data_IF_334062146219
#
_entry.id   IF_334062146219
#
_cell.length_a   1.000
_cell.length_b   1.000
_cell.length_c   1.000
_cell.angle_alpha   90.00
_cell.angle_beta   90.00
_cell.angle_gamma   90.00
#
_symmetry.space_group_name_H-M   'P 1'
#
loop_
_entity.id
_entity.type
_entity.pdbx_description
1 polymer ?
#
# COMPACT_ATOMS: atom_id res chain seq x y z
N UNK A 1 12.55 -2.08 21.90
CA UNK A 1 12.64 -1.24 20.70
C UNK A 1 11.47 -0.14 20.35
N UNK A 2 12.37 1.46 20.51
CA UNK A 2 10.91 2.46 21.17
C UNK A 2 10.77 2.50 19.69
N UNK A 3 8.83 2.65 19.35
CA UNK A 3 8.86 4.02 18.35
C UNK A 3 9.49 4.72 17.57
N UNK A 4 9.98 5.96 18.69
CA UNK A 4 10.87 7.09 18.78
C UNK A 4 11.92 6.88 18.04
N UNK A 5 12.91 5.34 18.01
CA UNK A 5 14.03 5.58 17.86
C UNK A 5 14.22 5.51 15.78
N UNK A 6 12.75 5.37 15.38
CA UNK A 6 12.41 5.61 14.02
C UNK A 6 11.73 7.38 13.39
N UNK A 7 12.44 7.91 14.28
CA UNK A 7 11.98 9.50 14.21
C UNK A 7 13.19 10.33 13.35
N UNK A 8 12.28 10.89 12.36
CA UNK A 8 13.08 11.76 11.26
C UNK A 8 12.43 13.45 11.77
N UNK A 9 12.95 14.10 11.21
CA UNK A 9 12.43 15.51 11.10
C UNK A 9 12.03 15.36 9.96
N UNK A 10 10.71 15.75 9.41
CA UNK A 10 10.20 15.75 7.79
C UNK A 10 9.58 17.37 7.51
N UNK A 11 9.65 17.99 6.91
CA UNK A 11 9.46 19.29 6.66
C UNK A 11 7.89 18.90 5.87
N UNK A 12 6.77 19.43 6.11
CA UNK A 12 5.37 19.27 5.68
C UNK A 12 5.58 19.54 4.28
N UNK A 13 6.28 20.60 3.54
CA UNK A 13 6.30 20.92 2.23
C UNK A 13 6.72 20.26 1.19
N UNK A 14 7.63 18.86 1.53
CA UNK A 14 7.80 17.75 1.08
C UNK A 14 7.17 16.58 0.92
N UNK A 15 5.87 16.60 1.75
CA UNK A 15 4.88 15.92 1.35
C UNK A 15 4.03 15.88 -0.17
N UNK A 16 4.18 14.89 -0.93
CA UNK A 16 3.53 14.63 -2.16
C UNK A 16 2.33 15.45 -2.08
N UNK A 17 1.57 16.34 -2.56
CA UNK A 17 0.52 16.54 -2.91
C UNK A 17 -0.59 15.90 -4.02
N UNK A 18 0.30 16.08 -5.20
CA UNK A 18 -0.25 15.55 -6.71
C UNK A 18 0.97 14.63 -7.43
N UNK A 19 0.67 13.71 -8.06
CA UNK A 19 1.46 12.85 -8.79
C UNK A 19 2.40 13.77 -9.87
N UNK A 20 3.76 13.30 -10.20
CA UNK A 20 4.27 13.75 -11.63
C UNK A 20 3.21 13.03 -12.92
N UNK A 21 3.00 14.68 -13.67
CA UNK A 21 2.79 13.92 -15.03
C UNK A 21 3.34 12.57 -15.77
N UNK A 22 4.65 12.60 -15.97
CA UNK A 22 5.60 11.71 -15.93
C UNK A 22 5.79 10.44 -14.85
N UNK A 23 5.21 9.17 -14.85
CA UNK A 23 5.22 8.55 -13.69
C UNK A 23 6.96 8.36 -13.40
N UNK A 24 7.32 7.67 -14.23
CA UNK A 24 8.42 7.53 -14.07
C UNK A 24 9.95 8.36 -14.54
N UNK A 25 9.42 9.89 -14.56
CA UNK A 25 10.29 11.07 -14.25
C UNK A 25 11.14 11.26 -12.60
N UNK A 26 9.71 10.68 -11.58
CA UNK A 26 10.34 10.82 -10.15
C UNK A 26 11.48 10.54 -9.91
N UNK A 27 12.46 11.11 -8.91
CA UNK A 27 13.83 10.58 -8.21
C UNK A 27 13.88 9.48 -7.95
N UNK A 28 15.15 8.85 -8.08
CA UNK A 28 15.57 7.74 -7.34
C UNK A 28 16.34 7.48 -6.62
N UNK A 29 16.62 7.14 -5.02
CA UNK A 29 17.06 6.86 -4.22
C UNK A 29 17.58 5.86 -3.90
N UNK A 30 19.18 5.51 -4.36
CA UNK A 30 19.65 3.74 -4.35
C UNK A 30 20.18 4.12 -3.14
N UNK A 31 19.82 2.91 -2.03
CA UNK A 31 20.97 2.88 -1.03
C UNK A 31 21.44 1.19 -1.00
N UNK A 32 22.27 1.73 -1.22
CA UNK A 32 23.06 0.00 -0.70
C UNK A 32 23.29 -0.51 0.62
N UNK A 33 22.70 -1.68 1.08
CA UNK A 33 22.34 -1.80 2.31
C UNK A 33 23.36 -2.41 2.91
N UNK A 34 24.19 -2.56 2.54
CA UNK A 34 25.69 -3.13 3.14
C UNK A 34 26.63 -1.77 3.52
N UNK A 35 26.52 -1.68 2.49
CA UNK A 35 27.78 0.05 2.72
C UNK A 35 26.95 1.30 3.50
N UNK A 36 26.24 1.47 3.45
CA UNK A 36 25.03 2.48 3.71
C UNK A 36 25.42 4.08 2.84
N UNK A 37 25.71 3.43 1.71
CA UNK A 37 26.24 4.54 0.45
C UNK A 37 24.75 4.55 -0.35
N UNK A 38 24.80 6.09 -0.53
CA UNK A 38 23.51 6.85 -1.29
C UNK A 38 24.09 7.13 -2.41
N UNK A 39 23.15 6.91 -3.63
CA UNK A 39 23.26 7.49 -4.92
C UNK A 39 22.02 8.03 -5.37
N UNK A 40 21.73 9.00 -6.26
CA UNK A 40 21.21 9.77 -6.92
C UNK A 40 20.41 9.55 -8.55
N UNK A 41 19.29 8.73 -8.60
CA UNK A 41 19.15 8.57 -9.90
C UNK A 41 17.42 9.27 -10.37
N UNK A 42 17.52 9.15 -11.67
CA UNK A 42 15.79 8.86 -12.11
C UNK A 42 15.09 7.41 -12.00
N UNK A 43 13.75 7.30 -11.73
CA UNK A 43 13.48 6.02 -12.10
C UNK A 43 13.42 5.50 -13.13
N UNK A 44 13.19 6.01 -14.14
CA UNK A 44 13.27 5.33 -15.17
C UNK A 44 14.61 4.67 -15.60
N UNK A 45 15.44 4.86 -14.66
CA UNK A 45 17.31 4.11 -14.32
C UNK A 45 17.38 2.83 -13.63
N UNK A 46 16.36 2.50 -13.21
CA UNK A 46 15.10 1.10 -12.27
C UNK A 46 16.18 -0.14 -13.03
N UNK A 47 15.94 0.16 -14.33
CA UNK A 47 16.55 -0.58 -14.98
C UNK A 47 18.14 -1.40 -15.14
N UNK A 48 18.91 -0.45 -14.73
CA UNK A 48 20.42 -0.37 -14.68
C UNK A 48 20.52 -1.09 -13.13
N UNK A 49 20.08 -1.46 -12.45
CA UNK A 49 19.68 -1.96 -11.20
C UNK A 49 19.70 -3.67 -11.50
N UNK A 50 18.45 -3.83 -12.72
CA UNK A 50 17.74 -4.82 -12.41
C UNK A 50 18.64 -5.99 -14.01
N UNK A 51 19.24 -7.00 -12.92
CA UNK A 51 19.91 -8.06 -13.92
C UNK A 51 19.03 -9.53 -14.30
N UNK A 52 19.47 -9.78 -15.26
CA UNK A 52 18.49 -11.13 -16.05
C UNK A 52 18.77 -12.03 -15.12
N UNK A 53 17.72 -12.88 -14.84
CA UNK A 53 17.18 -13.73 -13.56
C UNK A 53 16.66 -13.41 -12.64
N UNK A 54 16.68 -12.15 -12.43
CA UNK A 54 15.70 -11.19 -11.27
C UNK A 54 14.10 -12.10 -11.41
N UNK A 55 13.48 -11.27 -10.09
CA UNK A 55 12.20 -11.44 -9.94
C UNK A 55 11.87 -10.71 -9.81
N UNK A 56 10.78 -9.44 -10.42
CA UNK A 56 10.20 -8.16 -9.94
C UNK A 56 8.89 -9.06 -9.23
N UNK A 57 8.56 -8.39 -8.14
CA UNK A 57 7.46 -8.98 -7.82
C UNK A 57 6.54 -7.55 -7.63
N UNK A 58 5.52 -7.76 -8.29
CA UNK A 58 4.07 -6.25 -8.17
C UNK A 58 3.11 -6.61 -7.52
N UNK A 59 2.79 -5.70 -6.56
CA UNK A 59 1.49 -5.89 -5.95
C UNK A 59 -0.12 -5.66 -6.95
N UNK A 60 -0.64 -6.43 -7.65
CA UNK A 60 -1.57 -6.27 -8.81
C UNK A 60 -3.08 -5.62 -8.11
N UNK A 61 -3.06 -5.41 -6.84
CA UNK A 61 -4.45 -5.22 -6.21
C UNK A 61 -5.15 -3.34 -6.51
N UNK A 62 -6.50 -3.59 -7.16
CA UNK A 62 -7.04 -2.64 -7.63
C UNK A 62 -8.12 -1.89 -6.26
N UNK A 63 -7.61 -0.69 -6.38
CA UNK A 63 -8.81 0.29 -5.03
C UNK A 63 -9.80 0.68 -5.79
N UNK A 64 -10.51 0.29 -4.56
CA UNK A 64 -11.61 0.91 -5.35
C UNK A 64 -12.61 2.00 -4.39
N UNK A 65 -13.34 2.94 -5.74
CA UNK A 65 -13.91 4.14 -4.74
C UNK A 65 -14.51 3.72 -3.64
N UNK A 66 -13.92 3.73 -2.23
CA UNK A 66 -13.96 3.01 -1.26
C UNK A 66 -14.96 4.41 -0.39
N UNK A 67 -14.66 5.99 -0.42
CA UNK A 67 -15.20 6.82 0.30
C UNK A 67 -16.54 7.32 -0.23
N UNK A 68 -17.60 7.10 0.28
CA UNK A 68 -19.15 7.50 0.61
C UNK A 68 -19.43 8.66 1.14
N UNK A 69 -20.05 9.85 0.00
CA UNK A 69 -20.43 10.81 0.49
C UNK A 69 -22.07 10.97 0.73
N UNK A 70 -22.56 11.07 1.78
CA UNK A 70 -23.91 10.69 1.95
C UNK A 70 -24.63 11.54 3.11
N UNK A 71 -26.02 11.59 3.34
CA UNK A 71 -26.50 12.77 4.29
C UNK A 71 -27.81 11.37 5.00
N UNK A 72 -27.67 11.92 6.32
CA UNK A 72 -28.60 10.98 6.97
C UNK A 72 -30.01 11.34 6.68
N UNK A 73 -30.83 10.37 6.76
CA UNK A 73 -32.31 10.35 6.36
C UNK A 73 -33.16 10.85 7.13
N UNK A 74 -33.95 11.75 6.95
CA UNK A 74 -34.53 13.05 7.70
C UNK A 74 -34.13 13.79 8.78
N UNK A 75 -32.51 14.22 8.36
CA UNK A 75 -31.71 15.41 9.03
C UNK A 75 -30.91 16.25 8.16
N UNK A 76 -30.97 16.20 6.53
CA UNK A 76 -29.63 15.83 6.04
C UNK A 76 -28.28 16.09 6.32
N UNK A 77 -27.97 15.75 7.87
CA UNK A 77 -26.79 15.95 8.04
C UNK A 77 -25.61 15.10 7.50
N UNK A 78 -24.24 15.66 6.28
CA UNK A 78 -23.72 15.01 5.78
C UNK A 78 -23.24 13.86 6.48
N UNK A 79 -22.80 12.58 6.11
CA UNK A 79 -21.91 11.96 6.73
C UNK A 79 -21.17 10.90 5.91
N UNK A 80 -19.72 10.90 6.26
CA UNK A 80 -18.73 10.38 4.87
C UNK A 80 -18.51 8.72 5.78
N UNK A 81 -19.03 7.73 4.45
CA UNK A 81 -18.80 6.62 5.09
C UNK A 81 -17.39 6.17 3.68
N UNK A 82 -16.76 5.27 4.37
CA UNK A 82 -15.54 4.68 4.39
C UNK A 82 -15.56 3.01 4.09
N UNK A 83 -15.79 2.56 3.52
CA UNK A 83 -15.87 0.89 3.40
C UNK A 83 -14.35 0.27 3.14
N UNK A 84 -14.50 -1.00 4.40
CA UNK A 84 -12.98 -1.09 4.88
C UNK A 84 -13.02 -2.54 4.45
N UNK A 85 -14.03 -3.55 4.61
CA UNK A 85 -13.92 -4.97 4.56
C UNK A 85 -15.21 -5.40 4.42
N UNK A 86 -15.60 -6.54 2.76
CA UNK A 86 -17.04 -7.23 2.84
C UNK A 86 -17.18 -8.27 3.90
N UNK A 87 -18.29 -8.34 5.03
CA UNK A 87 -18.81 -9.04 5.46
C UNK A 87 -19.44 -10.26 4.96
N UNK A 88 -20.43 -9.61 4.15
CA UNK A 88 -21.27 -10.73 3.39
C UNK A 88 -21.93 -9.96 2.43
N UNK A 89 -22.66 -10.44 1.67
CA UNK A 89 -23.33 -9.78 0.34
C UNK A 89 -23.15 -8.46 0.55
N UNK A 90 -24.02 -7.54 0.95
CA UNK A 90 -24.65 -6.16 1.17
C UNK A 90 -23.89 -5.48 2.17
N UNK A 91 -23.26 -6.34 3.33
CA UNK A 91 -22.94 -5.72 4.44
C UNK A 91 -21.65 -5.67 4.78
N UNK A 92 -20.80 -4.25 4.95
CA UNK A 92 -19.40 -3.93 5.06
C UNK A 92 -19.50 -3.60 6.36
N UNK A 93 -18.45 -3.43 7.08
CA UNK A 93 -17.55 -3.23 7.89
C UNK A 93 -16.77 -1.80 6.94
N UNK A 94 -17.48 -0.55 8.33
CA UNK A 94 -16.98 1.06 7.55
C UNK A 94 -16.53 2.23 8.73
N UNK A 95 -15.62 2.84 7.90
CA UNK A 95 -14.99 4.09 8.74
C UNK A 95 -16.20 4.99 9.15
N UNK A 96 -16.73 5.61 9.87
CA UNK A 96 -18.07 6.51 9.47
C UNK A 96 -17.44 8.08 10.16
N UNK A 97 -17.92 9.14 9.40
CA UNK A 97 -17.46 10.42 9.84
C UNK A 97 -18.68 11.13 9.67
N UNK A 98 -18.88 12.16 10.79
CA UNK A 98 -19.02 12.00 12.67
C UNK A 98 -19.53 10.69 13.16
N UNK A 99 -18.64 10.19 13.64
CA UNK A 99 -19.20 8.66 14.24
C UNK A 99 -20.50 8.75 15.20
N UNK A 100 -20.57 10.36 15.60
CA UNK A 100 -21.22 10.63 16.74
C UNK A 100 -22.87 10.54 16.25
N UNK A 101 -22.75 10.98 14.53
CA UNK A 101 -24.47 10.54 14.02
C UNK A 101 -25.28 9.58 13.28
N UNK A 102 -23.70 8.84 13.66
CA UNK A 102 -23.98 6.65 12.83
C UNK A 102 -24.30 6.32 14.04
N UNK A 103 -25.38 6.68 14.80
CA UNK A 103 -25.90 5.44 15.83
C UNK A 103 -26.34 4.03 14.92
N UNK A 104 -26.47 2.91 15.71
CA UNK A 104 -27.16 1.93 15.27
C UNK A 104 -28.73 2.20 14.78
N UNK A 105 -29.52 1.92 13.73
CA UNK A 105 -30.14 1.98 13.32
C UNK A 105 -30.83 4.05 12.19
N UNK A 106 -29.11 4.41 12.41
CA UNK A 106 -28.87 5.36 11.58
C UNK A 106 -29.08 4.57 9.56
N UNK A 107 -29.72 5.55 8.99
CA UNK A 107 -29.89 5.47 7.63
C UNK A 107 -29.06 6.28 7.04
N UNK A 108 -28.76 6.28 5.81
CA UNK A 108 -27.93 6.91 5.21
C UNK A 108 -28.46 6.94 3.55
N UNK A 109 -28.04 8.16 2.56
CA UNK A 109 -28.60 7.94 1.45
C UNK A 109 -27.41 9.04 0.93
N UNK A 110 -27.15 7.88 -0.64
CA UNK A 110 -26.16 8.26 -1.49
C UNK A 110 -26.72 8.44 -2.30
N UNK A 111 -26.41 9.76 -3.36
CA UNK A 111 -26.43 9.71 -4.55
C UNK A 111 -28.06 10.02 -5.11
N UNK A 112 -28.78 10.64 -4.28
CA UNK A 112 -30.68 10.96 -4.22
C UNK A 112 -31.25 9.51 -4.20
N UNK A 113 -30.44 8.70 -3.02
CA UNK A 113 -31.79 7.47 -3.62
C UNK A 113 -30.86 6.53 -3.83
N UNK A 114 -29.97 6.30 -4.79
CA UNK A 114 -29.61 5.09 -5.54
C UNK A 114 -28.77 4.54 -4.93
N UNK A 115 -28.35 4.64 -3.66
CA UNK A 115 -27.52 3.98 -2.70
C UNK A 115 -28.33 4.07 -1.32
N UNK A 116 -29.03 3.17 -1.10
CA UNK A 116 -29.06 3.53 0.71
C UNK A 116 -28.11 2.69 1.94
N UNK A 117 -27.86 2.95 3.07
CA UNK A 117 -27.07 2.01 4.03
C UNK A 117 -28.03 2.48 5.26
N UNK A 118 -27.74 1.27 6.43
CA UNK A 118 -28.51 1.31 7.37
C UNK A 118 -27.04 0.63 8.46
N UNK A 119 -26.83 1.56 9.09
CA UNK A 119 -26.30 0.91 10.89
C UNK A 119 -26.93 -0.03 11.77
N UNK A 120 -26.06 -1.57 11.43
CA UNK A 120 -27.02 -2.15 11.96
C UNK A 120 -25.74 -2.76 13.14
N UNK A 121 -24.81 -2.30 13.29
CA UNK A 121 -24.10 -2.48 14.65
C UNK A 121 -22.79 -1.59 14.56
N UNK A 122 -22.11 -1.78 15.28
CA UNK A 122 -20.66 -1.37 16.01
C UNK A 122 -19.52 -2.33 16.64
N UNK A 123 -18.32 -2.02 15.71
CA UNK A 123 -17.63 -3.48 16.06
C UNK A 123 -16.43 -2.60 16.64
N UNK A 124 -15.26 -3.71 16.79
CA UNK A 124 -13.72 -2.60 17.42
C UNK A 124 -13.51 -1.89 16.67
N UNK A 125 -12.71 -0.83 17.68
CA UNK A 125 -12.11 0.62 16.95
C UNK A 125 -13.59 1.68 16.37
N UNK A 126 -14.57 0.98 16.96
CA UNK A 126 -15.73 2.22 16.57
C UNK A 126 -16.03 2.01 14.75
N UNK A 127 -15.70 1.36 14.68
CA UNK A 127 -15.86 0.93 13.19
C UNK A 127 -17.44 0.95 12.82
N UNK A 128 -18.09 0.86 11.73
CA UNK A 128 -19.59 0.76 12.07
C UNK A 128 -20.04 -0.53 10.68
N UNK A 129 -20.94 -1.63 11.07
CA UNK A 129 -21.24 -2.60 10.35
C UNK A 129 -22.38 -1.67 9.51
N UNK A 130 -22.64 -1.10 8.41
CA UNK A 130 -23.36 -0.93 7.45
C UNK A 130 -23.84 -1.70 6.59
N UNK A 131 -25.74 -2.62 6.74
CA UNK A 131 -26.58 -2.90 5.67
C UNK A 131 -26.39 -2.06 4.49
N UNK A 132 -26.19 -2.59 3.39
CA UNK A 132 -26.28 -1.76 1.90
C UNK A 132 -27.70 -1.96 1.42
N UNK A 133 -29.00 -1.28 0.51
CA UNK A 133 -29.90 -1.70 -0.26
C UNK A 133 -29.84 -0.98 -1.41
N UNK A 134 -30.07 -1.50 -2.47
CA UNK A 134 -29.30 -1.05 -4.06
C UNK A 134 -29.93 -1.75 -4.60
N UNK A 135 -29.78 -1.63 -5.76
CA UNK A 135 -30.84 -2.18 -7.54
C UNK A 135 -29.46 -2.16 -8.49
N UNK A 136 -29.51 -3.52 -9.07
CA UNK A 136 -28.00 -3.59 -9.65
C UNK A 136 -26.61 -4.31 -9.29
N UNK A 137 -25.67 -3.60 -9.66
CA UNK A 137 -24.25 -4.47 -9.68
C UNK A 137 -23.48 -2.94 -8.86
N UNK A 138 -23.24 -3.70 -7.22
CA UNK A 138 -22.37 -2.80 -6.25
C UNK A 138 -21.41 -2.15 -6.60
N UNK A 139 -20.90 -2.35 -7.36
CA UNK A 139 -19.29 -2.03 -8.07
C UNK A 139 -19.33 -0.72 -9.00
N UNK A 140 -20.44 -0.99 -9.62
CA UNK A 140 -20.55 0.19 -10.39
C UNK A 140 -21.52 1.10 -10.17
N UNK A 141 -22.52 1.02 -8.69
CA UNK A 141 -22.55 2.07 -7.95
C UNK A 141 -21.50 2.74 -7.45
N UNK A 142 -20.53 1.89 -6.55
CA UNK A 142 -18.94 2.13 -6.48
C UNK A 142 -18.19 3.44 -7.50
N UNK A 143 -18.91 2.56 -8.26
CA UNK A 143 -17.80 3.22 -9.41
C UNK A 143 -18.37 5.12 -9.61
N UNK A 144 -19.66 5.05 -9.89
CA UNK A 144 -20.67 6.34 -9.80
C UNK A 144 -20.64 7.13 -8.22
N UNK A 145 -20.67 6.98 -7.48
CA UNK A 145 -20.72 7.29 -6.38
C UNK A 145 -19.57 7.86 -5.39
N UNK A 146 -18.61 6.30 -5.52
CA UNK A 146 -17.55 6.69 -4.75
C UNK A 146 -16.38 7.38 -5.35
N UNK A 147 -15.37 8.21 -4.17
CA UNK A 147 -14.36 8.69 -4.65
C UNK A 147 -13.33 7.68 -3.79
N UNK A 148 -11.65 7.90 -4.73
CA UNK A 148 -10.55 7.23 -4.24
C UNK A 148 -10.65 7.47 -2.70
N UNK A 149 -10.04 6.77 -2.24
CA UNK A 149 -9.87 7.04 -0.90
C UNK A 149 -8.20 7.45 -0.48
N UNK A 150 -8.26 8.30 -1.12
CA UNK A 150 -6.81 9.11 -0.61
C UNK A 150 -6.10 8.95 0.62
N UNK A 151 -5.00 9.11 1.13
CA UNK A 151 -4.17 8.87 2.56
C UNK A 151 -4.70 10.46 3.52
N UNK A 152 -4.57 10.17 4.37
CA UNK A 152 -4.99 11.44 5.19
C UNK A 152 -4.25 12.65 4.89
N UNK A 153 -2.62 12.67 4.03
CA UNK A 153 -1.89 13.82 4.16
C UNK A 153 -2.36 14.16 2.78
N UNK A 154 -2.93 13.76 1.98
CA UNK A 154 -3.09 14.44 0.68
C UNK A 154 -4.18 14.92 0.73
N UNK A 155 -4.42 16.45 0.62
CA UNK A 155 -5.59 17.20 0.82
C UNK A 155 -6.36 17.72 -0.61
N UNK A 156 -5.46 17.45 -1.17
CA UNK A 156 -5.56 17.72 -2.97
C UNK A 156 -6.14 16.80 -3.11
N UNK A 157 -7.22 17.42 -3.99
CA UNK A 157 -8.60 16.38 -5.07
C UNK A 157 -7.80 16.03 -6.26
N UNK A 158 -7.80 15.00 -6.71
CA UNK A 158 -7.28 14.45 -7.82
C UNK A 158 -8.15 14.75 -8.85
N UNK A 159 -7.92 15.42 -10.07
CA UNK A 159 -8.59 15.61 -10.99
C UNK A 159 -8.97 14.18 -11.84
N UNK A 160 -7.97 13.34 -12.06
CA UNK A 160 -7.68 11.97 -12.61
C UNK A 160 -7.84 10.67 -11.54
N UNK A 161 -8.63 10.19 -11.01
CA UNK A 161 -8.68 9.16 -10.44
C UNK A 161 -8.29 8.20 -10.18
N UNK A 162 -7.58 7.97 -12.04
CA UNK A 162 -6.67 6.84 -12.40
C UNK A 162 -4.84 7.05 -11.87
N UNK A 163 -5.11 7.97 -11.47
CA UNK A 163 -3.30 8.49 -10.72
C UNK A 163 -3.11 7.54 -9.77
N UNK A 164 -4.23 7.25 -8.89
CA UNK A 164 -4.22 6.52 -7.60
C UNK A 164 -4.37 5.33 -7.93
N UNK A 165 -4.48 4.70 -8.95
CA UNK A 165 -3.81 3.36 -9.55
C UNK A 165 -2.55 2.63 -10.45
N UNK A 166 -1.84 1.58 -10.28
CA UNK A 166 -1.03 1.30 -10.95
C UNK A 166 -1.66 0.68 -12.25
N UNK A 167 -0.37 1.05 -12.98
CA UNK A 167 -0.54 0.38 -14.62
C UNK A 167 -1.32 -0.94 -14.77
N UNK A 168 -0.90 -1.54 -13.45
CA UNK A 168 -1.17 -3.40 -13.62
C UNK A 168 -2.12 -3.62 -12.92
N UNK A 169 -3.01 -2.90 -12.44
CA UNK A 169 -4.28 -3.21 -11.08
C UNK A 169 -5.11 -3.99 -12.00
N UNK A 170 -5.40 -5.17 -11.27
CA UNK A 170 -6.44 -5.78 -11.61
C UNK A 170 -7.60 -6.47 -10.44
N UNK A 171 -7.04 -6.73 -9.23
CA UNK A 171 -8.11 -7.34 -9.01
C UNK A 171 -8.83 -6.12 -7.88
N UNK A 172 -10.02 -5.93 -7.58
CA UNK A 172 -10.31 -5.04 -6.77
C UNK A 172 -10.59 -5.35 -5.33
N UNK A 173 -10.52 -4.43 -4.41
CA UNK A 173 -10.86 -4.89 -3.07
C UNK A 173 -9.90 -4.10 -2.22
N UNK A 174 -8.89 -3.49 -2.68
CA UNK A 174 -7.97 -2.10 -2.00
C UNK A 174 -8.51 -1.36 -1.80
N UNK A 175 -8.33 -0.51 -0.21
CA UNK A 175 -8.59 0.80 -0.13
C UNK A 175 -7.51 1.82 0.01
N UNK A 176 -6.30 1.38 -0.41
CA UNK A 176 -5.29 1.64 -0.67
C UNK A 176 -4.25 1.35 -1.81
N UNK A 177 -3.50 1.99 -2.41
CA UNK A 177 -2.83 1.87 -3.59
C UNK A 177 -1.34 1.23 -3.16
N UNK A 178 -0.99 0.40 -3.83
CA UNK A 178 0.67 -0.04 -3.75
C UNK A 178 1.28 1.10 -4.16
N UNK A 179 1.56 2.16 -3.66
CA UNK A 179 2.15 3.66 -4.48
C UNK A 179 3.44 3.14 -4.83
N UNK A 180 4.59 2.69 -4.09
CA UNK A 180 5.76 2.42 -5.04
C UNK A 180 5.12 1.77 -6.62
N UNK A 181 4.62 1.38 -6.37
CA UNK A 181 3.97 0.86 -8.01
C UNK A 181 3.37 1.57 -8.91
N UNK A 182 3.06 2.80 -8.58
CA UNK A 182 2.84 4.18 -9.02
C UNK A 182 4.23 4.77 -10.31
N UNK A 183 5.01 4.35 -10.05
CA UNK A 183 6.23 4.80 -10.75
C UNK A 183 6.66 4.26 -11.63
N UNK A 184 5.81 2.94 -12.30
CA UNK A 184 6.00 1.98 -13.46
C UNK A 184 5.08 2.81 -14.39
N UNK A 185 5.41 2.52 -16.10
CA UNK A 185 4.86 2.61 -17.12
C UNK A 185 4.87 1.41 -17.68
N UNK A 186 3.72 1.30 -18.42
CA UNK A 186 3.84 -0.30 -19.23
C UNK A 186 4.89 -0.43 -20.03
N UNK A 187 5.61 0.85 -20.95
CA UNK A 187 6.31 0.84 -21.58
C UNK A 187 8.15 0.61 -20.42
N UNK A 188 7.81 1.03 -19.70
CA UNK A 188 9.07 0.41 -18.57
C UNK A 188 9.41 -1.05 -18.14
N UNK A 189 7.63 -1.52 -17.59
CA UNK A 189 7.81 -2.67 -17.40
C UNK A 189 7.39 -3.90 -18.90
N UNK A 190 7.65 -3.30 -19.80
CA UNK A 190 7.80 -4.18 -20.93
C UNK A 190 9.42 -4.26 -21.26
N UNK A 191 10.71 -3.08 -21.32
CA UNK A 191 11.31 -2.86 -21.20
C UNK A 191 12.47 -3.93 -20.00
N UNK A 192 11.62 -4.04 -18.56
CA UNK A 192 12.21 -5.31 -17.88
C UNK A 192 12.02 -6.47 -18.29
N UNK A 193 11.20 -6.30 -18.84
CA UNK A 193 10.65 -8.03 -19.52
C UNK A 193 11.90 -8.58 -20.68
N UNK A 194 12.13 -7.48 -21.45
CA UNK A 194 13.11 -7.70 -22.61
C UNK A 194 14.47 -7.93 -22.03
N UNK A 195 14.65 -7.21 -20.97
CA UNK A 195 16.22 -7.72 -20.34
C UNK A 195 15.84 -9.25 -19.98
N UNK A 196 15.02 -9.94 -19.63
CA UNK A 196 15.13 -10.90 -19.38
C UNK A 196 14.86 -11.63 -17.43
N UNK A 197 13.92 -10.08 -17.43
CA UNK A 197 13.71 -10.22 -15.85
C UNK A 197 12.00 -10.74 -16.11
N UNK A 198 11.67 -11.77 -15.02
CA UNK A 198 10.25 -12.19 -14.99
C UNK A 198 9.60 -11.14 -13.70
N UNK A 199 8.25 -11.16 -14.11
CA UNK A 199 7.56 -10.22 -13.66
C UNK A 199 6.52 -11.24 -12.28
N UNK A 200 6.44 -11.49 -11.57
CA UNK A 200 5.37 -11.90 -10.97
C UNK A 200 4.34 -11.53 -10.28
N UNK A 201 3.08 -11.49 -10.25
CA UNK A 201 2.14 -10.82 -9.73
C UNK A 201 1.34 -11.01 -8.37
N UNK A 202 1.54 -10.57 -7.38
CA UNK A 202 0.65 -10.95 -6.38
C UNK A 202 -0.50 -9.83 -6.30
N UNK A 203 -1.57 -10.58 -5.08
CA UNK A 203 -2.28 -9.84 -4.55
C UNK A 203 -2.68 -9.50 -2.96
N UNK A 204 -2.28 -8.39 -2.84
CA UNK A 204 -2.71 -8.29 -1.19
C UNK A 204 -3.59 -6.46 -1.08
N UNK A 205 -4.57 -7.00 -0.90
CA UNK A 205 -5.71 -5.93 -0.04
C UNK A 205 -5.14 -4.82 0.57
N UNK A 206 -4.58 -3.86 0.24
CA UNK A 206 -4.21 -2.68 1.69
C UNK A 206 -5.47 -2.41 2.35
N UNK A 207 -5.52 -2.73 3.67
CA UNK A 207 -6.92 -1.83 4.51
C UNK A 207 -6.10 -0.62 4.52
N UNK A 208 -6.78 0.32 5.46
CA UNK A 208 -6.79 1.41 5.88
C UNK A 208 -5.81 2.28 7.19
N UNK A 209 -5.61 0.60 7.72
CA UNK A 209 -4.63 0.30 8.86
C UNK A 209 -3.55 1.34 8.84
N UNK A 210 -2.93 0.93 7.43
CA UNK A 210 -1.57 1.02 7.04
C UNK A 210 -1.14 2.65 7.02
N UNK A 211 -2.30 3.51 7.47
CA UNK A 211 -1.81 4.98 7.51
C UNK A 211 -2.34 5.32 8.74
N UNK A 212 -2.71 4.27 9.76
CA UNK A 212 -2.62 4.80 11.03
C UNK A 212 -1.27 4.72 11.82
N UNK A 213 -1.35 5.76 12.80
CA UNK A 213 0.23 5.81 13.29
C UNK A 213 0.17 4.95 14.37
N UNK A 214 1.54 4.62 14.78
CA UNK A 214 2.09 3.13 16.04
C UNK A 214 1.69 4.35 16.87
N UNK A 215 0.97 3.72 17.72
CA UNK A 215 0.10 4.23 18.86
C UNK A 215 0.98 3.78 20.24
N UNK A 216 1.67 2.84 20.35
CA UNK A 216 2.48 1.81 21.27
C UNK A 216 3.81 2.73 21.48
N UNK A 217 4.41 3.02 22.52
CA UNK A 217 5.59 3.07 22.61
C UNK A 217 6.89 2.03 22.29
N UNK A 218 6.82 0.80 23.00
CA UNK A 218 7.21 -0.30 22.89
C UNK A 218 6.86 -0.82 21.39
N UNK A 219 7.45 -0.82 19.99
CA UNK A 219 7.30 -1.77 19.21
C UNK A 219 6.73 -3.14 18.74
N UNK A 220 6.77 -3.27 20.26
CA UNK A 220 6.61 -5.22 20.66
C UNK A 220 5.09 -5.30 20.60
N UNK A 221 4.60 -4.15 21.83
CA UNK A 221 2.98 -4.24 21.80
C UNK A 221 2.50 -3.75 20.56
N UNK A 222 3.26 -3.08 19.34
CA UNK A 222 1.94 -3.03 18.10
C UNK A 222 1.71 -4.40 17.46
N UNK A 223 -0.15 -4.19 17.25
CA UNK A 223 -0.52 -5.02 16.49
C UNK A 223 -0.89 -4.86 15.23
N UNK A 224 -0.71 -5.83 13.97
CA UNK A 224 -0.69 -5.04 12.40
C UNK A 224 -2.00 -5.81 12.16
N UNK A 225 -3.19 -4.83 11.79
CA UNK A 225 -3.99 -5.22 11.01
C UNK A 225 -3.84 -6.18 10.10
N UNK A 226 -4.93 -7.51 9.84
CA UNK A 226 -5.02 -8.36 9.02
C UNK A 226 -5.38 -8.11 7.85
N UNK A 227 -4.55 -8.63 6.79
CA UNK A 227 -5.20 -8.38 5.05
C UNK A 227 -4.80 -9.50 4.54
N UNK A 228 -5.85 -9.31 3.60
CA UNK A 228 -6.03 -10.50 2.62
C UNK A 228 -5.43 -10.85 1.32
N UNK A 229 -4.64 -11.97 1.25
CA UNK A 229 -3.23 -12.06 0.27
C UNK A 229 -3.67 -13.11 -0.71
N UNK A 230 -3.05 -12.68 -2.12
CA UNK A 230 -3.19 -14.16 -3.14
C UNK A 230 -2.07 -14.62 -3.57
N UNK A 231 -1.26 -15.20 -4.10
CA UNK A 231 -0.26 -15.78 -5.11
C UNK A 231 -0.66 -17.26 -5.74
N UNK A 232 -0.33 -16.51 -7.14
CA UNK A 232 -1.11 -17.57 -8.11
C UNK A 232 0.29 -18.15 -8.27
N UNK A 233 -0.17 -19.65 -9.14
CA UNK A 233 1.01 -20.55 -9.45
C UNK A 233 2.36 -19.81 -10.26
N UNK A 234 1.77 -19.21 -10.85
CA UNK A 234 2.67 -18.92 -12.05
C UNK A 234 3.73 -17.37 -11.38
N UNK A 235 3.14 -17.02 -10.38
CA UNK A 235 4.02 -16.04 -9.65
C UNK A 235 5.08 -17.00 -8.75
N UNK A 236 4.09 -17.54 -8.03
CA UNK A 236 4.92 -18.57 -7.36
C UNK A 236 6.06 -19.52 -7.83
N UNK A 237 6.03 -19.81 -8.98
CA UNK A 237 7.19 -20.63 -9.84
C UNK A 237 7.93 -19.82 -10.61
N UNK A 238 8.47 -18.23 -10.75
CA UNK A 238 8.58 -17.04 -11.26
C UNK A 238 9.59 -17.01 -10.20
N UNK A 239 8.95 -16.58 -8.65
CA UNK A 239 9.31 -16.06 -7.78
C UNK A 239 10.60 -17.16 -6.92
N UNK A 240 10.44 -18.58 -7.32
CA UNK A 240 11.04 -19.86 -6.65
C UNK A 240 12.18 -20.29 -7.88
N UNK A 241 11.91 -19.93 -9.02
CA UNK A 241 13.06 -19.92 -10.43
C UNK A 241 14.02 -18.79 -10.02
N UNK A 242 13.84 -17.97 -9.91
CA UNK A 242 14.78 -16.35 -9.24
C UNK A 242 15.93 -17.35 -8.18
N UNK A 243 15.24 -17.67 -6.60
CA UNK A 243 15.89 -18.00 -6.13
C UNK A 243 16.73 -19.18 -6.31
N UNK A 244 16.58 -20.69 -7.29
CA UNK A 244 16.87 -21.83 -7.50
C UNK A 244 17.75 -21.18 -8.57
N UNK A 245 17.86 -20.24 -9.52
CA UNK A 245 19.24 -20.01 -10.48
C UNK A 245 20.14 -19.16 -9.96
N UNK A 246 20.18 -18.71 -8.69
CA UNK A 246 20.48 -17.21 -7.95
C UNK A 246 20.20 -16.23 -8.48
N UNK A 247 19.48 -15.99 -9.22
CA UNK A 247 18.39 -13.91 -9.59
C UNK A 247 18.18 -13.61 -7.78
N UNK A 248 18.27 -12.25 -8.25
CA UNK A 248 17.35 -11.77 -7.05
C UNK A 248 15.40 -11.36 -6.96
N UNK A 249 15.02 -11.57 -5.78
CA UNK A 249 13.58 -11.32 -5.49
C UNK A 249 13.34 -9.71 -5.13
N UNK A 250 13.20 -9.33 -6.35
CA UNK A 250 13.02 -7.18 -6.10
C UNK A 250 11.53 -7.15 -5.69
N UNK A 251 10.96 -6.66 -4.88
CA UNK A 251 9.91 -6.35 -4.27
C UNK A 251 9.62 -5.07 -5.02
N UNK A 252 8.35 -4.72 -5.63
CA UNK A 252 7.86 -3.14 -5.79
C UNK A 252 6.85 -3.00 -4.49
N UNK A 253 7.37 -2.09 -3.22
CA UNK A 253 6.59 -2.08 -2.39
C UNK A 253 6.61 -2.75 -1.27
N UNK A 254 6.41 -2.30 -0.11
CA UNK A 254 6.43 -2.79 1.34
C UNK A 254 5.30 -4.14 1.46
N UNK A 255 4.31 -3.91 0.18
CA UNK A 255 3.03 -4.59 0.06
C UNK A 255 3.76 -5.83 -0.11
N UNK A 256 3.94 -6.22 -1.55
CA UNK A 256 4.94 -7.39 -2.05
C UNK A 256 5.79 -7.90 -1.17
N UNK A 257 6.48 -7.03 -0.41
CA UNK A 257 7.58 -7.67 0.69
C UNK A 257 6.42 -8.39 1.43
N UNK A 258 5.80 -7.59 2.55
CA UNK A 258 4.81 -8.45 3.07
C UNK A 258 4.17 -9.76 2.25
N UNK A 259 3.83 -9.68 1.78
CA UNK A 259 2.67 -10.63 0.91
C UNK A 259 3.98 -12.20 0.78
N UNK A 260 4.85 -12.18 0.42
CA UNK A 260 5.75 -12.98 0.06
C UNK A 260 6.25 -13.59 0.95
N UNK A 261 6.72 -13.18 2.06
CA UNK A 261 7.40 -12.86 3.35
C UNK A 261 6.38 -13.78 4.44
N UNK A 262 5.28 -13.58 4.09
CA UNK A 262 4.45 -14.29 5.05
C UNK A 262 3.78 -15.67 4.50
N UNK A 263 3.88 -16.19 3.01
CA UNK A 263 3.95 -16.82 2.45
C UNK A 263 4.98 -17.88 2.23
N UNK A 264 6.07 -17.42 2.58
CA UNK A 264 7.05 -18.28 2.60
C UNK A 264 7.49 -19.14 3.21
N UNK A 265 7.90 -20.23 2.60
CA UNK A 265 8.10 -21.90 3.84
C UNK A 265 9.42 -21.54 4.49
N UNK A 266 9.54 -22.19 5.20
CA UNK A 266 11.29 -22.47 6.20
C UNK A 266 12.18 -22.69 5.05
N UNK A 267 11.75 -23.32 4.12
CA UNK A 267 12.77 -23.67 2.49
C UNK A 267 13.32 -22.41 2.01
N UNK A 268 12.52 -21.60 2.37
CA UNK A 268 13.19 -20.08 1.41
C UNK A 268 12.21 -19.99 0.03
N UNK A 269 10.96 -21.29 -0.24
CA UNK A 269 10.43 -20.95 -1.36
C UNK A 269 8.80 -20.67 -1.05
N UNK A 270 7.79 -20.47 -1.86
CA UNK A 270 6.69 -19.97 -1.90
C UNK A 270 5.66 -20.70 -2.49
N UNK A 271 4.42 -21.38 -2.04
CA UNK A 271 3.35 -21.90 -2.75
C UNK A 271 2.17 -20.97 -2.84
N UNK A 272 1.72 -21.20 -4.16
CA UNK A 272 0.47 -21.08 -4.98
C UNK A 272 -0.81 -21.05 -3.89
N UNK A 273 -1.61 -19.70 -3.04
CA UNK A 273 -2.47 -20.06 -2.12
C UNK A 273 -2.97 -18.66 -1.99
N UNK A 274 -3.88 -18.37 -0.95
CA UNK A 274 -4.25 -17.56 -0.41
C UNK A 274 -4.44 -17.53 1.40
N UNK A 275 -4.47 -16.21 1.83
CA UNK A 275 -4.74 -15.91 2.99
C UNK A 275 -4.58 -14.88 4.17
N UNK A 276 -4.49 -14.60 4.93
CA UNK A 276 -4.48 -13.51 5.65
C UNK A 276 -2.98 -13.42 6.46
N UNK A 277 -2.46 -12.08 6.51
CA UNK A 277 -1.55 -11.83 6.97
C UNK A 277 -1.29 -10.55 8.30
N UNK A 278 -0.92 -10.53 9.02
CA UNK A 278 -0.29 -9.29 10.13
C UNK A 278 0.48 -9.13 10.11
N UNK A 279 1.73 -9.37 9.23
CA UNK A 279 2.94 -9.82 9.61
C UNK A 279 3.38 -8.69 10.20
N UNK A 280 4.14 -8.27 11.15
CA UNK A 280 5.03 -6.98 11.31
C UNK A 280 6.59 -7.52 11.38
N UNK A 281 7.41 -6.73 10.17
CA UNK A 281 8.57 -6.34 10.16
C UNK A 281 9.30 -5.67 10.23
N UNK A 282 9.89 -5.81 11.97
CA UNK A 282 11.14 -4.69 12.46
C UNK A 282 12.39 -5.33 12.21
N UNK A 283 13.66 -4.69 12.75
CA UNK A 283 14.83 -4.90 12.53
C UNK A 283 14.91 -6.00 13.91
N UNK A 284 15.95 -7.11 13.14
CA UNK A 284 16.25 -8.15 13.76
C UNK A 284 15.09 -9.54 13.24
N UNK A 285 14.09 -8.85 12.06
CA UNK A 285 13.73 -9.92 11.24
C UNK A 285 14.73 -10.42 9.82
N UNK A 286 14.41 -11.99 10.11
CA UNK A 286 16.00 -12.36 8.82
C UNK A 286 14.44 -12.62 7.52
N UNK A 287 14.81 -11.98 6.31
CA UNK A 287 13.96 -12.14 5.14
C UNK A 287 14.44 -13.50 4.49
N UNK A 288 13.27 -14.01 4.67
CA UNK A 288 13.66 -15.57 3.50
C UNK A 288 13.37 -15.63 2.27
N UNK A 289 12.81 -14.56 1.50
CA UNK A 289 12.51 -14.37 -0.09
C UNK A 289 13.40 -13.11 -0.29
N UNK A 290 12.80 -11.92 0.31
CA UNK A 290 13.11 -10.44 -0.25
C UNK A 290 15.15 -10.07 -0.30
N UNK A 291 15.43 -10.21 -1.61
CA UNK A 291 16.68 -9.33 -1.84
C UNK A 291 16.83 -7.99 -1.68
N UNK A 292 15.85 -7.41 -2.16
CA UNK A 292 15.96 -5.99 -2.79
C UNK A 292 14.70 -5.44 -2.82
N UNK A 293 14.43 -4.09 -2.55
CA UNK A 293 12.83 -3.47 -2.22
C UNK A 293 12.98 -2.04 -2.84
N UNK A 294 12.02 -2.13 -3.80
CA UNK A 294 11.99 -0.69 -4.18
C UNK A 294 10.41 0.07 -3.75
N UNK A 295 10.79 1.27 -2.72
CA UNK A 295 9.90 1.80 -2.43
C UNK A 295 9.08 2.94 -2.39
N UNK A 296 8.49 3.59 -1.55
CA UNK A 296 8.88 5.07 -1.50
C UNK A 296 9.10 5.60 0.17
N UNK A 297 9.61 6.91 0.04
CA UNK A 297 9.91 7.71 1.56
C UNK A 297 8.70 7.30 2.51
N UNK A 298 8.60 6.93 3.60
CA UNK A 298 7.35 6.59 4.85
C UNK A 298 7.48 7.42 5.62
N UNK A 299 6.56 7.61 6.70
CA UNK A 299 6.11 8.25 7.33
C UNK A 299 6.92 8.36 8.70
N UNK A 300 7.97 9.35 9.62
CA UNK A 300 8.65 8.96 10.81
C UNK A 300 7.67 8.37 12.02
N UNK A 301 8.27 7.17 12.46
CA UNK A 301 7.75 6.28 13.61
C UNK A 301 6.78 5.47 12.93
N UNK A 302 6.82 4.97 11.34
CA UNK A 302 5.71 4.09 10.66
C UNK A 302 6.32 2.47 11.19
N UNK A 303 5.15 1.98 11.14
CA UNK A 303 5.48 0.38 10.41
C UNK A 303 6.31 0.12 9.31
N UNK A 304 6.21 1.24 8.47
CA UNK A 304 6.88 0.90 7.31
C UNK A 304 7.87 1.06 7.31
N UNK A 305 8.75 2.05 8.06
CA UNK A 305 10.34 2.65 8.23
C UNK A 305 10.88 1.84 9.46
N UNK A 306 9.90 0.99 9.92
CA UNK A 306 10.47 -0.12 10.84
C UNK A 306 10.87 -1.47 9.32
N UNK A 307 10.23 -1.53 8.49
CA UNK A 307 10.33 -2.93 7.57
C UNK A 307 11.39 -2.53 6.62
N UNK A 308 11.71 -1.07 6.32
CA UNK A 308 12.63 -0.72 5.73
C UNK A 308 14.10 -0.94 6.04
N UNK A 309 14.65 -0.26 7.68
CA UNK A 309 15.21 -0.26 8.65
C UNK A 309 15.74 -1.96 9.07
N UNK A 310 14.62 -2.79 8.99
CA UNK A 310 15.07 -4.22 9.16
C UNK A 310 15.97 -4.83 7.69
N UNK A 311 15.65 -4.65 6.49
CA UNK A 311 16.32 -4.97 5.16
C UNK A 311 17.70 -4.07 5.71
N UNK A 312 17.77 -2.96 5.49
CA UNK A 312 18.97 -2.24 5.09
C UNK A 312 19.60 -1.36 6.92
N UNK A 313 19.28 -1.92 7.61
CA UNK A 313 19.65 -1.36 9.05
C UNK A 313 19.08 -0.18 9.60
N UNK A 314 18.80 -0.04 10.64
CA UNK A 314 17.92 1.62 10.89
C UNK A 314 18.94 2.69 10.82
N UNK A 315 20.49 2.67 11.11
CA UNK A 315 21.42 3.49 10.53
C UNK A 315 21.53 4.28 9.28
N UNK A 316 21.39 2.94 8.57
CA UNK A 316 21.72 3.58 7.35
C UNK A 316 20.21 4.11 6.30
N UNK A 317 19.24 3.80 6.94
CA UNK A 317 17.76 4.34 6.78
C UNK A 317 17.66 5.49 7.01
N UNK A 318 18.27 6.06 8.16
CA UNK A 318 17.84 6.83 9.00
C UNK A 318 19.01 8.12 7.67
N UNK A 319 19.47 7.83 8.18
CA UNK A 319 21.07 8.72 7.20
C UNK A 319 20.82 8.84 6.05
N UNK A 320 19.92 7.72 5.07
CA UNK A 320 19.55 8.36 3.28
C UNK A 320 18.18 8.93 3.37
N UNK A 321 17.52 8.60 4.72
CA UNK A 321 16.42 9.48 4.69
C UNK A 321 16.35 11.40 5.47
N UNK A 322 17.62 11.22 5.94
CA UNK A 322 18.24 12.62 5.98
C UNK A 322 18.97 13.23 5.15
N UNK A 323 19.57 12.81 3.82
CA UNK A 323 19.77 13.18 2.67
C UNK A 323 18.88 13.26 2.07
N UNK A 324 17.50 12.59 2.12
CA UNK A 324 16.37 12.72 1.27
C UNK A 324 15.47 14.44 1.60
N UNK A 325 15.33 14.35 2.63
CA UNK A 325 15.32 15.51 3.34
C UNK A 325 15.73 16.42 2.49
N UNK A 326 17.17 16.86 2.92
CA UNK A 326 18.48 17.08 2.57
C UNK A 326 18.51 18.13 1.13
N UNK A 327 18.65 17.18 -0.02
CA UNK A 327 18.31 16.57 -1.25
C UNK A 327 16.69 17.63 -1.72
N UNK A 328 15.78 17.51 -0.90
CA UNK A 328 14.42 17.72 -1.12
C UNK A 328 14.02 16.80 -2.16
N UNK A 329 14.20 15.55 -1.68
CA UNK A 329 12.97 14.70 -2.08
C UNK A 329 11.36 14.99 -2.03
N UNK A 330 10.45 14.17 -2.83
CA UNK A 330 8.92 14.20 -2.52
C UNK A 330 8.88 12.94 -1.99
N UNK A 331 8.57 13.27 -0.76
CA UNK A 331 7.36 12.04 0.47
C UNK A 331 6.06 11.66 0.06
N UNK A 332 5.89 10.15 0.60
CA UNK A 332 5.14 9.17 0.42
C UNK A 332 4.39 9.00 -0.88
N UNK A 333 2.99 8.97 -1.05
CA UNK A 333 2.41 8.22 -1.80
C UNK A 333 3.02 8.75 -3.45
N UNK A 334 2.99 10.03 -3.32
CA UNK A 334 3.07 10.72 -4.84
C UNK A 334 4.42 11.52 -4.66
N UNK A 335 5.20 11.10 -3.81
CA UNK A 335 6.82 11.01 -3.69
C UNK A 335 7.68 10.59 -4.61
N UNK A 336 9.01 10.38 -4.43
CA UNK A 336 9.93 10.08 -4.99
C UNK A 336 9.97 8.55 -4.41
N UNK A 337 10.95 7.92 -5.23
CA UNK A 337 11.14 6.26 -5.07
C UNK A 337 12.82 6.19 -4.26
N UNK A 338 12.68 4.81 -3.53
CA UNK A 338 14.03 4.66 -3.11
C UNK A 338 14.17 3.18 -3.60
N UNK A 339 14.94 2.42 -3.83
CA UNK A 339 15.61 1.11 -3.64
C UNK A 339 16.56 1.16 -3.03
N UNK A 340 16.43 -0.12 -2.37
CA UNK A 340 17.29 -1.09 -1.37
C UNK A 340 18.00 -2.16 -1.73
N UNK A 341 19.25 -2.31 -2.43
CA UNK A 341 20.04 -3.25 -2.72
C UNK A 341 21.06 -3.68 -1.83
#
# INVERSE_FOLDING_TARGET
MRRQDFYYELPEELIAQDPLEDRSSSRLLVLDKESGLVSHRVFKDITDYLHRGDCLVINDTKVIPARLIGSKIGTDAKIEVLLLKRKEDNVWETLVKPGKKAKVGTRISFGDGILTGEVIGVVEEGNRLIQFSYEGIFEEILDRLGQMPLPPYITHQLEDKNRYQTVYAAHSGSAAAPTAGLHFTPELLEEIRQKGIDIAKVTLHVGLGTFRPVKVDDIMEHHMHSEFFQIDEAAAMKINKAKDTGGRVVCVGTTSCRTIESAAGADGHIKAGSGWTDIFIYPGYKFKLLDCLITNFHLPESTLIMLVSALAGRENVLAAYEEAVKERYRFFSFGDAMLII
#
